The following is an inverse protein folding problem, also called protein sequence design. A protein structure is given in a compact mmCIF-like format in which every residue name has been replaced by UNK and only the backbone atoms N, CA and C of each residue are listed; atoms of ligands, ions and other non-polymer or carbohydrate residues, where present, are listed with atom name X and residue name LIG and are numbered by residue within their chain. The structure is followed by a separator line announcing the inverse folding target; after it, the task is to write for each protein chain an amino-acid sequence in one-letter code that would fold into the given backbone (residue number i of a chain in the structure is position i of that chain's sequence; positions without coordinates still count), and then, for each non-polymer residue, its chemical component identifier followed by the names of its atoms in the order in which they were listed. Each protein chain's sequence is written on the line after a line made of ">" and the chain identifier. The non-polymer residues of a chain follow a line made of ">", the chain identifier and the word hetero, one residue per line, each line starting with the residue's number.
data_IF_012724427285
#
_entry.id   IF_012724427285
#
_cell.length_a   1.000
_cell.length_b   1.000
_cell.length_c   1.000
_cell.angle_alpha   90.00
_cell.angle_beta   90.00
_cell.angle_gamma   90.00
#
_symmetry.space_group_name_H-M   'P 1'
#
loop_
_entity.id
_entity.type
_entity.pdbx_description
1 polymer ?
#
# COMPACT_ATOMS: atom_id res chain seq x y z
N UNK A 1 5.61 -14.57 -9.83
CA UNK A 1 6.82 -14.26 -9.63
C UNK A 1 7.10 -13.90 -8.04
N UNK A 2 6.69 -14.13 -7.29
CA UNK A 2 6.60 -13.32 -5.92
C UNK A 2 8.03 -12.59 -5.66
N UNK A 3 7.68 -11.51 -5.75
CA UNK A 3 9.07 -10.90 -4.92
C UNK A 3 9.63 -11.25 -3.58
N UNK A 4 10.80 -12.14 -3.78
CA UNK A 4 11.28 -12.00 -2.07
C UNK A 4 11.50 -11.16 -1.79
N UNK A 5 10.67 -10.77 -0.66
CA UNK A 5 10.68 -10.19 0.58
C UNK A 5 12.29 -10.33 1.26
N UNK A 6 13.31 -9.16 1.16
CA UNK A 6 14.25 -9.41 1.14
C UNK A 6 14.90 -9.89 3.02
N UNK A 7 14.89 -11.35 3.03
CA UNK A 7 15.14 -12.15 3.90
C UNK A 7 16.16 -11.71 4.79
N UNK A 8 17.51 -11.33 4.65
CA UNK A 8 18.45 -11.11 4.38
C UNK A 8 17.99 -9.53 5.61
N UNK A 9 17.17 -8.28 5.13
CA UNK A 9 16.50 -7.45 6.41
C UNK A 9 15.62 -7.70 7.30
N UNK A 10 14.77 -9.22 7.47
CA UNK A 10 14.03 -9.09 8.63
C UNK A 10 15.24 -10.03 9.44
N UNK A 11 16.15 -11.09 8.95
CA UNK A 11 16.94 -11.43 10.22
C UNK A 11 17.92 -10.27 10.66
N UNK A 12 18.29 -9.32 9.91
CA UNK A 12 18.92 -8.41 10.55
C UNK A 12 18.20 -7.02 11.40
N UNK A 13 17.18 -7.55 11.15
CA UNK A 13 16.41 -6.53 12.34
C UNK A 13 15.49 -7.55 13.37
N UNK A 14 15.36 -8.71 12.96
CA UNK A 14 15.19 -9.55 14.49
C UNK A 14 16.80 -9.93 14.90
N UNK A 15 17.87 -9.68 14.53
CA UNK A 15 19.09 -9.40 15.53
C UNK A 15 18.82 -8.43 16.86
N UNK A 16 18.83 -7.31 15.70
CA UNK A 16 18.35 -6.35 16.88
C UNK A 16 17.65 -5.70 17.54
N UNK A 17 16.63 -6.35 17.36
CA UNK A 17 15.55 -6.52 18.31
C UNK A 17 15.27 -7.92 19.27
N UNK A 18 15.98 -8.78 19.36
CA UNK A 18 15.85 -9.68 19.54
C UNK A 18 14.22 -10.19 19.70
N UNK A 19 13.88 -10.49 18.66
CA UNK A 19 12.17 -11.42 18.09
C UNK A 19 12.97 -11.86 17.25
N UNK A 20 11.65 -13.05 16.90
CA UNK A 20 12.09 -13.94 15.53
C UNK A 20 11.74 -12.91 14.16
N UNK A 21 12.17 -13.37 13.31
CA UNK A 21 12.17 -13.01 11.38
C UNK A 21 10.62 -12.85 11.03
N UNK A 22 10.25 -14.07 11.70
CA UNK A 22 8.83 -14.18 11.19
C UNK A 22 7.94 -12.93 11.88
N UNK A 23 8.55 -13.12 12.92
CA UNK A 23 7.43 -11.69 14.15
C UNK A 23 7.62 -10.26 13.58
N UNK A 24 8.82 -9.90 12.49
CA UNK A 24 9.25 -8.87 12.35
C UNK A 24 8.51 -8.61 10.70
N UNK A 25 8.10 -9.85 10.53
CA UNK A 25 7.43 -9.79 8.71
C UNK A 25 6.04 -9.22 9.61
N UNK A 26 5.67 -9.74 9.91
CA UNK A 26 4.09 -10.04 10.39
C UNK A 26 3.74 -8.47 11.03
N UNK A 27 4.71 -7.91 11.33
CA UNK A 27 4.51 -6.29 11.80
C UNK A 27 4.71 -5.54 10.58
N UNK A 28 5.66 -5.88 10.04
CA UNK A 28 6.07 -5.36 8.25
C UNK A 28 4.62 -5.54 7.99
N UNK A 29 3.87 -6.52 7.52
CA UNK A 29 2.33 -6.81 6.56
C UNK A 29 1.29 -6.10 7.49
N UNK A 30 1.25 -6.15 8.83
CA UNK A 30 0.24 -5.17 9.38
C UNK A 30 0.60 -3.32 9.22
N UNK A 31 1.78 -2.90 8.91
CA UNK A 31 2.17 -1.66 8.88
C UNK A 31 1.98 -1.08 7.55
N UNK A 32 2.22 -2.16 6.80
CA UNK A 32 1.61 -1.97 5.24
C UNK A 32 0.60 -1.93 4.95
N UNK A 33 -0.30 -2.84 5.15
CA UNK A 33 -1.74 -3.27 5.18
C UNK A 33 -2.06 -1.97 5.80
N UNK A 34 -2.34 -1.48 6.91
CA UNK A 34 -2.37 -0.51 7.40
C UNK A 34 -2.23 1.13 6.35
N UNK A 35 -1.10 1.20 6.26
CA UNK A 35 -0.77 2.32 5.42
C UNK A 35 -1.63 2.58 4.16
N UNK A 36 -1.59 1.26 3.41
CA UNK A 36 -2.38 1.19 1.84
C UNK A 36 -4.03 1.27 2.30
N UNK A 37 -4.01 0.56 3.32
CA UNK A 37 -6.03 0.95 3.81
C UNK A 37 -6.35 2.69 3.71
N UNK A 38 -5.50 3.36 4.82
CA UNK A 38 -5.87 4.29 4.97
C UNK A 38 -5.90 5.03 3.47
N UNK A 39 -4.34 5.27 2.91
CA UNK A 39 -4.70 5.61 1.51
C UNK A 39 -5.41 5.28 0.41
N UNK A 40 -6.42 4.21 0.41
CA UNK A 40 -7.79 3.89 -0.20
C UNK A 40 -9.13 4.34 0.40
N UNK A 41 -8.98 4.56 1.56
CA UNK A 41 -10.38 4.70 2.08
C UNK A 41 -10.18 6.39 2.61
N UNK A 42 -9.11 6.97 2.58
CA UNK A 42 -8.86 8.54 3.15
C UNK A 42 -9.02 9.44 1.88
N UNK A 43 -9.70 8.69 0.32
CA UNK A 43 -9.77 9.85 -0.45
C UNK A 43 -8.04 9.60 -1.26
N UNK A 44 -6.73 8.88 -1.30
CA UNK A 44 -5.94 8.66 -1.46
C UNK A 44 -5.12 10.18 -0.83
N UNK A 45 -5.27 10.30 0.47
CA UNK A 45 -4.47 11.02 1.55
C UNK A 45 -3.22 10.28 1.93
N UNK A 46 -2.51 11.59 2.09
CA UNK A 46 -0.82 11.14 2.38
C UNK A 46 -0.41 10.66 3.64
N UNK A 47 -0.41 9.23 3.91
CA UNK A 47 0.32 8.89 5.05
C UNK A 47 1.54 9.32 5.23
N UNK A 48 2.31 10.35 6.56
CA UNK A 48 3.62 10.40 6.90
C UNK A 48 3.93 9.18 8.02
N UNK A 49 5.30 8.36 7.46
CA UNK A 49 5.69 7.91 8.52
C UNK A 49 7.09 8.47 9.25
N UNK A 50 7.36 9.22 10.35
CA UNK A 50 7.86 9.71 10.98
C UNK A 50 9.37 9.20 10.85
N UNK A 51 10.54 10.06 10.69
CA UNK A 51 11.66 9.28 10.18
C UNK A 51 12.03 8.98 8.62
N UNK A 52 10.71 8.07 8.06
CA UNK A 52 10.75 7.51 7.42
C UNK A 52 10.56 7.79 5.77
N UNK A 53 8.90 8.84 5.52
CA UNK A 53 8.80 8.95 4.80
C UNK A 53 7.25 9.62 4.39
N UNK A 54 7.05 10.34 3.24
CA UNK A 54 5.71 10.37 2.84
C UNK A 54 5.05 9.28 1.78
N UNK A 55 3.95 8.85 1.81
CA UNK A 55 3.39 7.90 1.27
C UNK A 55 2.03 8.48 0.85
N UNK A 56 2.18 8.80 -0.63
CA UNK A 56 0.82 9.37 -1.49
C UNK A 56 0.51 8.54 -2.57
N UNK A 57 -0.84 8.55 -3.44
CA UNK A 57 -0.60 7.88 -4.42
C UNK A 57 -0.66 8.48 -5.44
N UNK A 58 -0.23 8.21 -6.50
CA UNK A 58 0.57 9.01 -7.70
C UNK A 58 -0.78 9.97 -8.70
N UNK A 59 -1.42 10.85 -8.11
CA UNK A 59 -2.53 11.99 -8.70
C UNK A 59 -2.87 11.63 -10.30
N UNK A 60 -1.96 11.27 -10.85
CA UNK A 60 -1.89 10.86 -12.73
C UNK A 60 -2.79 9.57 -12.69
N UNK A 61 -2.52 8.62 -11.87
CA UNK A 61 -2.85 7.06 -12.18
C UNK A 61 -4.26 7.15 -11.54
N UNK A 62 -4.60 7.90 -10.34
CA UNK A 62 -5.81 7.39 -9.51
C UNK A 62 -6.68 8.65 -10.54
N UNK A 63 -6.61 10.02 -11.08
CA UNK A 63 -7.51 10.13 -12.12
C UNK A 63 -7.84 9.32 -13.52
N UNK A 64 -6.59 8.87 -13.80
CA UNK A 64 -7.02 7.85 -14.91
C UNK A 64 -7.93 6.32 -14.62
N UNK A 65 -7.76 6.13 -13.78
CA UNK A 65 -8.30 5.27 -12.96
C UNK A 65 -9.83 5.85 -12.87
N UNK A 66 -10.36 6.65 -12.07
CA UNK A 66 -11.92 7.25 -12.11
C UNK A 66 -12.63 7.06 -13.59
N UNK A 67 -11.38 8.50 -14.20
CA UNK A 67 -12.18 8.46 -15.78
C UNK A 67 -12.57 7.29 -16.07
N UNK A 68 -11.76 6.10 -16.16
CA UNK A 68 -11.71 4.76 -16.57
C UNK A 68 -13.34 3.95 -16.38
N UNK A 69 -13.18 4.09 -15.11
CA UNK A 69 -14.62 3.85 -14.21
C UNK A 69 -16.26 4.29 -14.69
N UNK A 70 -15.71 5.89 -14.48
CA UNK A 70 -17.24 6.38 -14.80
C UNK A 70 -17.86 6.31 -16.79
N UNK A 71 -16.59 6.18 -17.75
CA UNK A 71 -16.73 5.82 -18.97
C UNK A 71 -17.62 4.58 -18.82
N UNK A 72 -17.04 3.55 -18.39
CA UNK A 72 -17.30 1.95 -18.17
C UNK A 72 -19.03 2.62 -17.59
N UNK A 73 -19.62 3.35 -16.10
CA UNK A 73 -20.84 3.26 -16.21
C UNK A 73 -21.49 4.19 -16.91
N UNK A 74 -21.47 4.93 -17.83
CA UNK A 74 -21.87 5.61 -18.62
C UNK A 74 -22.67 4.70 -19.93
N UNK A 75 -21.34 3.95 -20.41
CA UNK A 75 -21.79 2.95 -21.38
C UNK A 75 -22.38 1.76 -20.99
N UNK A 76 -22.88 1.55 -19.92
CA UNK A 76 -23.90 0.54 -19.36
C UNK A 76 -25.06 1.70 -19.28
N UNK A 77 -25.15 2.77 -18.53
CA UNK A 77 -26.48 3.62 -18.39
C UNK A 77 -27.01 3.74 -20.14
N UNK A 78 -26.19 3.45 -20.90
CA UNK A 78 -26.82 4.18 -22.79
C UNK A 78 -27.23 2.70 -22.87
N UNK A 79 -26.97 1.89 -22.88
CA UNK A 79 -27.49 0.63 -23.23
C UNK A 79 -28.70 -0.46 -22.27
N UNK A 80 -29.09 0.66 -21.26
CA UNK A 80 -30.37 -0.22 -20.21
C UNK A 80 -31.28 1.03 -20.79
#
# INVERSE_FOLDING_TARGET
>A
MEKVMNKALFEDVALKTKVTPRTVEEIFKVVCGFTAKTIKEGNFETVMIPFFGKFKAPAKRVQNRFNKRNHIHEIIRSNS
#
